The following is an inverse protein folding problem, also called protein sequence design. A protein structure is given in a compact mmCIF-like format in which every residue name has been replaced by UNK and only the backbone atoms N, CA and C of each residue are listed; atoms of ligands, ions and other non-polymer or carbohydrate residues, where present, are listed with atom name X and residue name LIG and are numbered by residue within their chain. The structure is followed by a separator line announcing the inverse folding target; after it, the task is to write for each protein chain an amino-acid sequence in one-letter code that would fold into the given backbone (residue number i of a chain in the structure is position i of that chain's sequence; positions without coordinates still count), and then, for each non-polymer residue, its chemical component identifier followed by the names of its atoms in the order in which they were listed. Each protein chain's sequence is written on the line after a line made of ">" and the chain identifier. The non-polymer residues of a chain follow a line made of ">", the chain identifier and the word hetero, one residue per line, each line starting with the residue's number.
data_IF_897639629270
#
_entry.id   IF_897639629270
#
_cell.length_a   1.000
_cell.length_b   1.000
_cell.length_c   1.000
_cell.angle_alpha   90.00
_cell.angle_beta   90.00
_cell.angle_gamma   90.00
#
_symmetry.space_group_name_H-M   'P 1'
#
loop_
_entity.id
_entity.type
_entity.pdbx_description
1 polymer ?
#
# COMPACT_ATOMS: atom_id res chain seq x y z
N UNK A 1 -4.87 16.06 -25.84
CA UNK A 1 -6.01 16.13 -27.53
C UNK A 1 -7.65 16.48 -27.05
N UNK A 2 -7.97 17.20 -26.21
CA UNK A 2 -9.46 17.38 -26.15
C UNK A 2 -10.19 18.89 -26.75
N UNK A 3 -10.84 18.33 -28.00
CA UNK A 3 -11.64 19.84 -28.34
C UNK A 3 -12.04 20.91 -28.07
N UNK A 4 -11.89 21.66 -27.14
CA UNK A 4 -13.16 22.76 -26.79
C UNK A 4 -13.42 23.61 -27.55
N UNK A 5 -14.48 23.02 -28.32
CA UNK A 5 -15.59 23.53 -28.46
C UNK A 5 -16.19 25.11 -27.79
N UNK A 6 -15.38 26.32 -28.55
CA UNK A 6 -16.07 27.76 -28.28
C UNK A 6 -16.75 27.83 -29.10
N UNK A 7 -18.11 28.36 -28.85
CA UNK A 7 -19.33 28.68 -29.45
C UNK A 7 -18.44 30.17 -30.18
N UNK A 8 -18.66 29.93 -32.02
CA UNK A 8 -18.65 31.43 -31.96
C UNK A 8 -20.23 32.16 -31.88
N UNK A 9 -19.97 32.87 -31.00
CA UNK A 9 -21.69 33.83 -30.62
C UNK A 9 -21.82 34.86 -32.25
N UNK A 10 -22.79 34.25 -32.78
CA UNK A 10 -23.34 35.13 -33.79
C UNK A 10 -23.41 36.37 -33.37
N UNK A 11 -22.96 37.16 -33.93
CA UNK A 11 -23.10 38.73 -33.93
C UNK A 11 -23.74 39.06 -35.38
N UNK A 12 -24.87 38.63 -35.39
CA UNK A 12 -25.15 39.26 -37.13
C UNK A 12 -27.05 38.91 -36.97
N UNK A 13 -27.84 38.75 -36.03
CA UNK A 13 -28.88 38.47 -35.22
C UNK A 13 -29.91 39.65 -34.91
N UNK A 14 -29.78 40.89 -34.51
CA UNK A 14 -30.35 41.29 -33.31
C UNK A 14 -30.36 43.20 -34.04
N UNK A 15 -30.74 43.17 -35.29
CA UNK A 15 -30.81 44.91 -35.67
C UNK A 15 -32.06 44.87 -36.48
N UNK A 16 -33.11 44.21 -36.28
CA UNK A 16 -34.85 44.21 -37.06
C UNK A 16 -35.79 44.36 -35.51
N UNK A 17 -36.37 45.31 -34.61
CA UNK A 17 -37.54 45.51 -34.33
C UNK A 17 -36.82 46.32 -33.46
N UNK A 18 -37.77 47.74 -33.16
CA UNK A 18 -38.95 48.03 -33.27
C UNK A 18 -38.51 49.31 -34.08
N UNK A 19 -39.48 49.89 -35.21
CA UNK A 19 -39.29 51.52 -35.32
C UNK A 19 -41.00 51.75 -34.78
N UNK A 20 -40.93 52.80 -33.37
CA UNK A 20 -41.62 53.69 -32.57
C UNK A 20 -41.81 55.08 -32.78
N UNK A 21 -42.74 55.30 -33.05
CA UNK A 21 -43.11 57.14 -33.86
C UNK A 21 -42.41 58.04 -33.65
N UNK A 22 -42.01 58.94 -34.37
CA UNK A 22 -41.34 59.93 -33.47
C UNK A 22 -42.18 60.84 -33.11
N UNK A 23 -42.06 61.40 -31.82
CA UNK A 23 -42.46 62.51 -31.16
C UNK A 23 -41.53 63.38 -30.95
N UNK A 24 -41.74 64.78 -31.51
CA UNK A 24 -41.08 65.65 -31.09
C UNK A 24 -40.33 66.28 -29.79
N UNK A 25 -39.18 64.90 -29.43
CA UNK A 25 -38.07 65.02 -28.10
C UNK A 25 -37.68 66.60 -28.59
N UNK A 26 -37.51 67.52 -27.73
CA UNK A 26 -36.42 69.13 -27.73
C UNK A 26 -35.33 68.45 -28.21
N UNK A 27 -34.41 68.85 -29.09
CA UNK A 27 -33.06 68.74 -29.39
C UNK A 27 -32.23 68.79 -28.15
N UNK A 28 -32.54 68.93 -26.84
CA UNK A 28 -31.36 68.83 -25.34
C UNK A 28 -31.64 67.22 -24.79
N UNK A 29 -32.17 66.69 -25.02
CA UNK A 29 -32.41 65.18 -24.36
C UNK A 29 -32.24 64.11 -24.85
N UNK A 30 -31.37 64.50 -26.61
CA UNK A 30 -30.91 63.05 -27.04
C UNK A 30 -29.35 63.31 -26.80
N UNK A 31 -29.16 64.92 -26.50
CA UNK A 31 -27.55 65.26 -26.24
C UNK A 31 -27.20 64.76 -24.73
N UNK A 32 -27.91 64.79 -23.85
CA UNK A 32 -27.89 64.10 -22.48
C UNK A 32 -27.88 62.53 -22.25
N UNK A 33 -28.80 61.93 -23.40
CA UNK A 33 -28.34 60.66 -23.38
C UNK A 33 -27.02 60.10 -24.37
N UNK A 34 -26.83 60.56 -25.15
CA UNK A 34 -25.34 60.77 -26.34
C UNK A 34 -24.48 60.73 -25.01
N UNK A 35 -24.55 61.80 -24.20
CA UNK A 35 -23.22 62.10 -23.33
C UNK A 35 -23.01 60.92 -21.88
N UNK A 36 -24.22 60.45 -21.47
CA UNK A 36 -24.41 58.91 -20.40
C UNK A 36 -24.11 58.33 -20.86
N UNK A 37 -24.23 57.56 -22.47
CA UNK A 37 -24.07 56.38 -22.87
C UNK A 37 -22.01 56.66 -23.17
N UNK A 38 -21.60 57.90 -24.00
CA UNK A 38 -20.19 58.06 -23.52
C UNK A 38 -19.57 57.71 -22.39
N UNK A 39 -20.35 58.19 -21.14
CA UNK A 39 -19.39 57.97 -19.90
C UNK A 39 -19.56 56.38 -19.75
N UNK A 40 -20.84 55.88 -20.10
CA UNK A 40 -20.58 54.72 -19.78
C UNK A 40 -19.48 53.65 -20.46
N UNK A 41 -19.75 53.92 -22.02
CA UNK A 41 -18.47 53.36 -22.51
C UNK A 41 -17.05 53.89 -22.11
N UNK A 42 -17.17 55.02 -21.76
CA UNK A 42 -15.37 54.91 -21.19
C UNK A 42 -15.37 54.48 -20.43
N UNK A 43 -15.83 53.77 -19.33
CA UNK A 43 -16.00 53.39 -17.66
C UNK A 43 -15.98 51.85 -18.29
N UNK A 44 -16.70 50.92 -19.09
CA UNK A 44 -16.67 49.71 -19.57
C UNK A 44 -15.16 49.69 -20.30
N UNK A 45 -14.31 50.53 -20.76
CA UNK A 45 -13.46 50.59 -21.82
C UNK A 45 -11.90 50.52 -20.62
N UNK A 46 -12.34 51.29 -19.93
CA UNK A 46 -11.35 51.53 -18.25
C UNK A 46 -11.35 50.05 -17.73
N UNK A 47 -12.41 49.31 -17.07
CA UNK A 47 -12.51 48.24 -16.85
C UNK A 47 -12.07 47.26 -17.64
N UNK A 48 -12.32 47.14 -18.89
CA UNK A 48 -11.48 46.17 -19.78
C UNK A 48 -10.19 46.02 -20.01
N UNK A 49 -9.72 47.07 -19.37
CA UNK A 49 -8.08 48.11 -19.90
C UNK A 49 -7.70 47.06 -18.60
N UNK A 50 -8.84 47.74 -17.43
CA UNK A 50 -7.76 47.02 -15.84
C UNK A 50 -7.48 45.85 -16.22
N UNK A 51 -9.03 44.92 -16.41
CA UNK A 51 -8.84 43.50 -16.52
C UNK A 51 -7.63 42.85 -17.64
N UNK A 52 -7.36 43.42 -18.69
CA UNK A 52 -6.48 43.31 -19.43
C UNK A 52 -5.13 43.35 -19.07
N UNK A 53 -4.38 44.65 -18.26
CA UNK A 53 -3.55 44.72 -17.29
C UNK A 53 -3.49 43.16 -15.66
N UNK A 54 -4.77 43.02 -15.18
CA UNK A 54 -4.57 41.91 -14.57
C UNK A 54 -4.12 40.79 -15.28
N UNK A 55 -4.96 40.17 -16.34
CA UNK A 55 -4.72 39.16 -16.88
C UNK A 55 -3.26 38.60 -17.34
N UNK A 56 -2.70 40.58 -18.01
CA UNK A 56 -0.86 40.14 -18.60
C UNK A 56 -0.27 40.32 -17.00
N UNK A 57 -0.45 40.48 -15.95
CA UNK A 57 -0.19 40.53 -14.64
C UNK A 57 0.04 38.84 -14.53
N UNK A 58 -1.01 38.34 -14.68
CA UNK A 58 -1.38 36.38 -13.85
C UNK A 58 -0.32 35.71 -15.29
N UNK A 59 -0.51 36.28 -16.39
CA UNK A 59 0.53 35.42 -17.28
C UNK A 59 1.70 35.58 -17.42
N UNK A 60 2.32 36.59 -16.50
CA UNK A 60 3.76 37.30 -16.39
C UNK A 60 4.12 35.99 -15.35
N UNK A 61 3.09 36.22 -13.78
CA UNK A 61 3.70 35.50 -12.96
C UNK A 61 3.48 34.13 -13.30
N UNK A 62 1.96 33.74 -14.27
CA UNK A 62 2.18 32.10 -14.46
C UNK A 62 3.66 31.35 -15.45
N UNK A 63 3.92 32.48 -15.99
CA UNK A 63 4.89 31.75 -16.76
C UNK A 63 6.28 31.84 -15.90
N UNK A 64 6.82 32.67 -15.08
CA UNK A 64 7.89 32.60 -13.92
C UNK A 64 7.85 31.45 -13.19
N UNK A 65 6.32 30.79 -12.91
CA UNK A 65 5.79 29.92 -11.71
C UNK A 65 6.26 28.69 -12.87
N UNK A 66 5.75 28.21 -14.30
CA UNK A 66 6.49 27.48 -15.45
C UNK A 66 7.86 27.18 -15.40
N UNK A 67 8.85 28.15 -15.73
CA UNK A 67 10.00 28.65 -15.72
C UNK A 67 10.77 27.55 -14.60
N UNK A 68 10.25 28.29 -13.31
CA UNK A 68 10.66 27.52 -11.93
C UNK A 68 10.91 26.17 -11.92
N UNK A 69 9.36 25.48 -12.20
CA UNK A 69 8.89 24.49 -12.11
C UNK A 69 9.83 23.57 -12.91
N UNK A 70 10.41 24.09 -14.68
CA UNK A 70 10.58 23.28 -15.42
C UNK A 70 12.52 23.23 -15.39
N UNK A 71 12.85 24.19 -14.41
CA UNK A 71 14.57 24.49 -13.72
C UNK A 71 14.72 23.02 -12.72
N UNK A 72 13.67 23.34 -12.10
CA UNK A 72 13.78 22.12 -10.99
C UNK A 72 13.40 20.73 -11.19
N UNK A 73 12.61 20.61 -12.66
CA UNK A 73 12.75 19.29 -13.46
C UNK A 73 13.86 18.99 -14.03
N UNK A 74 14.41 19.58 -14.76
CA UNK A 74 15.70 19.30 -15.11
C UNK A 74 16.68 19.12 -14.41
N UNK A 75 17.01 19.47 -13.08
CA UNK A 75 17.93 19.40 -12.10
C UNK A 75 17.83 17.89 -11.76
N UNK A 76 16.26 17.43 -11.01
CA UNK A 76 15.67 16.19 -10.79
C UNK A 76 15.92 15.15 -11.64
N UNK A 77 15.87 15.36 -13.07
CA UNK A 77 16.35 14.39 -14.01
C UNK A 77 17.96 14.36 -13.80
N UNK A 78 18.47 15.70 -14.07
CA UNK A 78 20.28 15.15 -13.77
C UNK A 78 19.87 14.70 -12.58
N UNK A 79 20.03 14.67 -11.22
CA UNK A 79 20.13 14.22 -10.23
C UNK A 79 20.02 12.18 -10.70
N UNK A 80 19.14 12.40 -10.80
CA UNK A 80 18.14 11.29 -11.33
C UNK A 80 19.43 10.16 -12.27
N UNK A 81 19.28 10.97 -13.30
CA UNK A 81 20.77 10.35 -14.50
C UNK A 81 22.10 9.72 -13.51
N UNK A 82 22.25 10.70 -12.59
CA UNK A 82 23.41 10.72 -12.12
C UNK A 82 23.66 9.49 -10.62
N UNK A 83 22.48 9.21 -10.10
CA UNK A 83 22.23 8.34 -9.33
C UNK A 83 21.87 6.85 -10.35
N UNK A 84 21.35 7.03 -11.43
CA UNK A 84 21.18 5.79 -11.97
C UNK A 84 22.19 5.29 -12.44
N UNK A 85 23.72 6.25 -12.99
CA UNK A 85 24.81 5.98 -13.89
C UNK A 85 25.67 5.41 -12.34
N UNK A 86 25.37 5.69 -11.49
CA UNK A 86 25.95 5.03 -10.04
C UNK A 86 25.53 3.96 -9.32
N UNK A 87 23.91 3.94 -9.98
CA UNK A 87 23.28 2.59 -9.70
C UNK A 87 23.64 1.33 -10.81
N UNK A 88 23.91 2.19 -11.70
CA UNK A 88 24.67 0.98 -13.06
C UNK A 88 26.07 0.34 -12.42
N UNK A 89 26.79 1.28 -12.24
CA UNK A 89 27.82 0.77 -11.85
C UNK A 89 28.28 0.04 -10.58
N UNK A 90 27.76 0.77 -9.12
CA UNK A 90 27.59 -0.25 -8.31
C UNK A 90 27.36 -2.00 -8.68
N UNK A 91 26.00 -1.78 -9.90
CA UNK A 91 25.26 -3.25 -10.56
C UNK A 91 26.61 -3.97 -11.37
N UNK A 92 27.48 -3.54 -11.76
CA UNK A 92 28.86 -3.94 -12.50
C UNK A 92 29.45 -4.43 -11.62
N UNK A 93 30.09 -3.66 -10.65
CA UNK A 93 31.24 -3.73 -9.24
C UNK A 93 30.67 -4.47 -8.44
N UNK A 94 29.49 -4.44 -8.15
CA UNK A 94 29.13 -5.40 -7.01
C UNK A 94 29.12 -6.83 -7.29
N UNK A 95 29.93 -7.76 -7.02
CA UNK A 95 30.09 -8.84 -6.70
C UNK A 95 28.46 -10.18 -6.06
N UNK A 96 27.69 -9.89 -7.60
CA UNK A 96 26.70 -10.73 -7.21
C UNK A 96 25.59 -10.30 -6.73
N UNK A 97 24.44 -10.44 -6.96
CA UNK A 97 23.44 -10.04 -5.84
C UNK A 97 23.40 -10.63 -4.56
N UNK A 98 23.25 -10.60 -3.68
CA UNK A 98 23.00 -11.11 -2.31
C UNK A 98 22.34 -12.05 -2.81
N UNK A 99 23.37 -13.38 -2.45
CA UNK A 99 22.73 -14.69 -2.85
C UNK A 99 21.84 -15.79 -1.74
N UNK A 100 20.86 -15.28 -1.26
CA UNK A 100 20.37 -16.18 -0.65
C UNK A 100 19.99 -17.40 -1.26
N UNK A 101 19.87 -18.90 -0.82
CA UNK A 101 19.68 -19.95 -1.34
C UNK A 101 17.98 -20.15 -0.59
N UNK A 102 17.58 -21.18 -1.89
CA UNK A 102 15.87 -21.33 -1.33
C UNK A 102 15.79 -22.04 0.26
N UNK A 103 16.92 -22.79 0.09
CA UNK A 103 17.02 -23.65 1.47
C UNK A 103 17.13 -23.27 2.61
N UNK A 104 17.70 -21.84 2.55
CA UNK A 104 17.98 -21.14 3.70
C UNK A 104 16.92 -20.37 4.37
N UNK A 105 16.24 -19.58 3.05
CA UNK A 105 14.86 -18.93 3.49
C UNK A 105 13.29 -20.11 3.68
N UNK A 106 13.57 -21.67 3.53
CA UNK A 106 12.47 -22.22 3.84
C UNK A 106 12.82 -22.55 5.07
N UNK A 107 14.18 -22.74 5.84
CA UNK A 107 14.81 -22.74 7.31
C UNK A 107 14.15 -21.73 8.24
N UNK A 108 14.48 -20.44 7.78
CA UNK A 108 13.98 -18.96 8.26
C UNK A 108 12.25 -19.47 8.39
N UNK A 109 11.54 -19.70 7.10
CA UNK A 109 10.46 -19.43 7.33
C UNK A 109 9.65 -20.49 8.01
N UNK A 110 10.48 -22.25 8.40
CA UNK A 110 10.25 -22.73 9.34
C UNK A 110 10.53 -22.46 10.57
N UNK A 111 11.74 -22.00 11.27
CA UNK A 111 12.12 -21.66 12.02
C UNK A 111 10.82 -20.39 12.94
N UNK A 112 10.18 -19.51 11.83
CA UNK A 112 9.12 -18.85 12.43
C UNK A 112 7.50 -19.29 12.50
N UNK A 113 7.58 -20.07 11.75
CA UNK A 113 6.47 -21.42 11.86
C UNK A 113 6.13 -22.01 13.27
N UNK A 114 7.77 -22.52 13.48
CA UNK A 114 7.90 -23.69 14.57
C UNK A 114 7.54 -22.57 15.59
N UNK A 115 8.36 -20.89 15.99
CA UNK A 115 7.96 -20.21 17.09
C UNK A 115 6.29 -19.67 17.23
N UNK A 116 6.02 -19.86 15.99
CA UNK A 116 4.36 -19.24 16.03
C UNK A 116 3.85 -20.14 17.00
N UNK A 117 3.84 -21.65 16.41
CA UNK A 117 2.68 -22.73 16.75
C UNK A 117 3.15 -23.33 18.45
N UNK A 118 4.62 -23.15 18.86
CA UNK A 118 5.00 -23.46 20.11
C UNK A 118 4.55 -22.47 21.25
N UNK A 119 4.75 -21.11 20.91
CA UNK A 119 4.12 -19.99 21.63
C UNK A 119 2.95 -20.55 21.54
N UNK A 120 2.06 -20.72 20.53
CA UNK A 120 0.42 -20.19 20.88
C UNK A 120 0.39 -21.91 21.62
N UNK A 121 0.35 -23.24 21.86
CA UNK A 121 0.45 -24.17 22.35
C UNK A 121 0.71 -23.57 23.69
N UNK A 122 2.15 -23.27 23.89
CA UNK A 122 2.28 -23.16 25.48
C UNK A 122 1.26 -22.24 25.85
N UNK A 123 1.06 -21.25 25.14
CA UNK A 123 -0.04 -19.79 26.03
C UNK A 123 -1.19 -20.06 26.37
N UNK A 124 -1.88 -21.05 25.33
CA UNK A 124 -3.15 -21.40 24.90
C UNK A 124 -3.87 -23.04 24.63
N UNK A 125 -2.68 -23.81 25.08
CA UNK A 125 -3.23 -24.88 25.23
C UNK A 125 -4.13 -25.41 26.08
N UNK A 126 -5.03 -25.87 25.82
CA UNK A 126 -5.82 -26.30 27.29
C UNK A 126 -6.88 -25.18 27.88
N UNK A 127 -6.79 -24.33 27.10
CA UNK A 127 -7.26 -22.65 27.83
C UNK A 127 -8.31 -22.55 26.73
N UNK A 128 -9.59 -22.14 27.63
CA UNK A 128 -10.45 -21.67 26.88
C UNK A 128 -10.92 -19.80 27.72
N UNK A 129 -11.60 -19.29 26.82
CA UNK A 129 -11.73 -17.72 27.27
C UNK A 129 -13.03 -17.68 28.18
N UNK A 130 -12.16 -16.64 29.52
CA UNK A 130 -13.34 -16.91 30.56
C UNK A 130 -14.66 -16.51 29.47
N UNK A 131 -16.10 -16.75 30.69
CA UNK A 131 -17.11 -16.81 30.07
C UNK A 131 -17.14 -15.50 30.32
N UNK A 132 -17.94 -14.21 29.27
CA UNK A 132 -18.50 -13.20 29.26
C UNK A 132 -17.38 -11.57 29.40
N UNK A 133 -16.04 -12.52 29.10
CA UNK A 133 -15.14 -11.11 29.27
C UNK A 133 -14.35 -10.81 28.06
N UNK A 134 -14.76 -11.05 27.27
CA UNK A 134 -14.18 -10.19 25.98
C UNK A 134 -14.52 -8.72 25.94
N UNK A 135 -14.21 -7.66 26.68
CA UNK A 135 -14.42 -6.71 26.87
C UNK A 135 -15.13 -5.65 25.62
N UNK A 136 -15.97 -4.56 25.99
CA UNK A 136 -16.54 -3.74 25.05
C UNK A 136 -15.25 -3.02 23.97
N UNK A 137 -14.48 -2.84 24.61
CA UNK A 137 -13.23 -2.37 23.79
C UNK A 137 -12.61 -3.07 22.62
N UNK A 138 -13.20 -2.94 21.21
CA UNK A 138 -12.54 -3.52 20.39
C UNK A 138 -10.58 -3.28 20.65
N UNK A 139 -10.03 -4.61 20.48
CA UNK A 139 -8.40 -3.76 20.65
C UNK A 139 -7.98 -3.89 19.26
N UNK A 140 -6.96 -3.58 19.31
CA UNK A 140 -5.89 -2.98 17.96
C UNK A 140 -6.09 -4.09 17.10
N UNK A 141 -5.84 -4.91 17.15
CA UNK A 141 -5.73 -6.09 16.32
C UNK A 141 -7.00 -7.20 16.25
N UNK A 142 -7.77 -6.85 17.02
CA UNK A 142 -9.17 -7.24 17.17
C UNK A 142 -9.85 -7.78 15.72
N UNK A 143 -9.67 -6.77 14.72
CA UNK A 143 -10.12 -7.01 13.17
C UNK A 143 -9.16 -8.77 12.39
N UNK A 144 -7.94 -8.36 12.58
CA UNK A 144 -7.19 -10.10 12.48
C UNK A 144 -7.55 -11.07 12.90
N UNK A 145 -7.91 -10.81 14.63
CA UNK A 145 -8.63 -12.22 15.09
C UNK A 145 -9.64 -12.32 14.35
N UNK A 146 -10.81 -12.09 14.44
CA UNK A 146 -12.05 -11.77 13.32
C UNK A 146 -11.65 -12.90 12.02
N UNK A 147 -10.71 -11.90 11.47
CA UNK A 147 -11.09 -12.56 10.02
C UNK A 147 -9.60 -14.06 9.98
N UNK A 148 -9.65 -14.14 11.00
CA UNK A 148 -9.03 -15.29 11.36
C UNK A 148 -9.23 -16.66 10.98
N UNK A 149 -10.75 -16.69 11.68
CA UNK A 149 -11.76 -18.14 11.28
C UNK A 149 -13.21 -17.12 10.77
N UNK A 150 -13.88 -18.07 9.93
CA UNK A 150 -15.48 -17.72 10.06
C UNK A 150 -15.91 -17.08 11.38
N UNK A 151 -16.83 -16.14 11.69
CA UNK A 151 -17.83 -15.52 12.11
C UNK A 151 -18.31 -16.14 13.15
N UNK A 152 -18.97 -17.80 12.27
CA UNK A 152 -19.34 -18.95 13.31
C UNK A 152 -18.46 -19.79 13.73
N UNK A 153 -17.35 -19.95 13.32
CA UNK A 153 -16.26 -21.19 13.94
C UNK A 153 -15.74 -20.19 15.03
N UNK A 154 -15.00 -18.81 15.04
CA UNK A 154 -14.34 -17.88 16.06
C UNK A 154 -14.73 -18.40 17.13
N UNK A 155 -16.45 -18.28 17.67
CA UNK A 155 -16.42 -18.21 19.32
C UNK A 155 -16.50 -20.20 19.44
N UNK A 156 -16.24 -20.77 18.58
CA UNK A 156 -15.67 -22.19 18.41
C UNK A 156 -14.60 -22.66 19.03
N UNK A 157 -14.15 -21.59 18.57
CA UNK A 157 -12.15 -22.06 18.60
C UNK A 157 -11.94 -21.11 19.88
N UNK A 158 -12.56 -20.15 20.35
CA UNK A 158 -12.29 -19.61 21.86
C UNK A 158 -13.38 -20.20 22.57
N UNK A 159 -14.01 -20.83 22.70
CA UNK A 159 -15.00 -21.42 23.42
C UNK A 159 -13.98 -22.88 24.12
N UNK A 160 -13.20 -23.41 22.99
CA UNK A 160 -12.80 -24.89 23.03
C UNK A 160 -11.31 -25.02 23.54
N UNK A 161 -10.69 -25.71 24.88
CA UNK A 161 -9.57 -25.44 25.15
C UNK A 161 -8.30 -26.16 24.13
N UNK A 162 -9.39 -26.96 23.31
CA UNK A 162 -8.24 -28.40 22.08
C UNK A 162 -7.87 -27.37 21.21
N UNK A 163 -8.70 -26.50 20.58
CA UNK A 163 -9.03 -25.76 19.61
C UNK A 163 -8.66 -23.82 19.70
N UNK A 164 -8.12 -23.23 21.17
CA UNK A 164 -8.16 -22.09 21.17
C UNK A 164 -6.55 -21.51 20.53
N UNK A 165 -5.20 -22.72 20.97
CA UNK A 165 -4.04 -22.56 20.00
C UNK A 165 -4.08 -22.57 18.61
N UNK A 166 -5.00 -23.24 17.98
CA UNK A 166 -5.24 -22.91 16.53
C UNK A 166 -5.12 -22.02 16.35
N UNK A 167 -6.58 -21.07 16.35
CA UNK A 167 -6.89 -19.55 16.60
C UNK A 167 -5.63 -18.28 16.87
N UNK A 168 -4.94 -18.62 17.77
CA UNK A 168 -4.27 -18.04 18.01
C UNK A 168 -3.20 -18.03 17.41
N UNK A 169 -2.46 -19.06 16.90
CA UNK A 169 -1.52 -19.51 15.36
C UNK A 169 -2.29 -18.49 14.17
N UNK A 170 -3.43 -18.70 13.83
CA UNK A 170 -3.77 -18.11 12.70
C UNK A 170 -3.67 -16.83 13.10
N UNK A 171 -4.02 -16.31 13.99
CA UNK A 171 -4.11 -14.62 14.26
C UNK A 171 -3.07 -14.16 14.17
N UNK A 172 -1.44 -14.37 14.89
CA UNK A 172 -0.18 -14.25 14.31
C UNK A 172 -0.01 -14.21 13.43
N UNK A 173 -0.10 -15.41 12.65
CA UNK A 173 0.74 -15.18 11.24
C UNK A 173 -0.17 -14.60 10.18
N UNK A 174 -1.91 -13.81 10.45
CA UNK A 174 -2.31 -12.94 9.95
C UNK A 174 -1.77 -11.66 10.70
N UNK A 175 -1.42 -11.31 11.18
CA UNK A 175 -0.91 -10.28 12.00
C UNK A 175 0.48 -9.31 11.30
N UNK A 176 1.34 -10.72 11.48
CA UNK A 176 3.00 -10.77 10.17
C UNK A 176 2.41 -10.64 9.02
N UNK A 177 1.76 -11.11 8.66
CA UNK A 177 2.05 -11.01 6.79
C UNK A 177 1.45 -9.67 6.48
N UNK A 178 0.15 -9.07 7.02
CA UNK A 178 -0.56 -7.57 7.07
C UNK A 178 -0.11 -6.82 7.23
N UNK A 179 0.57 -6.66 9.25
CA UNK A 179 1.15 -5.68 9.90
C UNK A 179 2.90 -5.24 9.49
N UNK A 180 3.15 -6.35 9.42
CA UNK A 180 5.18 -6.46 9.58
C UNK A 180 5.53 -6.70 8.00
N UNK A 181 4.80 -7.37 7.36
CA UNK A 181 5.67 -7.80 6.29
C UNK A 181 5.76 -6.88 4.90
N UNK A 182 6.88 -6.41 4.27
CA UNK A 182 5.86 -5.16 3.15
C UNK A 182 6.27 -3.90 4.00
N UNK A 183 6.49 -3.83 4.95
CA UNK A 183 6.39 -2.46 5.68
C UNK A 183 8.22 -2.00 5.84
N UNK A 184 8.72 -2.59 5.82
CA UNK A 184 10.03 -2.13 5.62
C UNK A 184 10.56 -1.26 6.86
N UNK A 185 10.31 -1.80 8.21
CA UNK A 185 10.42 -1.08 9.29
C UNK A 185 12.03 -0.64 10.17
N UNK A 186 12.27 -2.26 9.11
CA UNK A 186 13.69 -2.71 9.57
C UNK A 186 14.80 -1.49 8.72
N UNK A 187 14.32 -0.54 8.15
CA UNK A 187 15.24 0.59 7.54
C UNK A 187 14.92 2.18 8.70
N UNK A 188 14.29 1.82 9.30
CA UNK A 188 13.33 2.84 10.37
C UNK A 188 12.99 4.02 10.11
N UNK A 189 12.54 4.68 10.59
CA UNK A 189 11.13 5.44 10.81
C UNK A 189 11.77 6.76 9.61
N UNK A 190 12.94 7.24 9.18
CA UNK A 190 13.16 7.70 8.01
C UNK A 190 12.76 7.04 6.78
N UNK A 191 13.07 6.59 6.57
CA UNK A 191 13.15 5.66 5.30
C UNK A 191 12.18 4.70 5.13
N UNK A 192 11.31 3.62 6.06
CA UNK A 192 10.61 3.13 5.94
C UNK A 192 9.10 3.72 5.58
N UNK A 193 8.63 4.61 5.73
CA UNK A 193 7.17 5.10 4.79
C UNK A 193 7.78 6.06 3.43
N UNK A 194 9.12 6.19 3.28
CA UNK A 194 9.02 6.88 1.89
C UNK A 194 9.41 6.26 0.87
N UNK A 195 9.99 4.39 1.30
CA UNK A 195 10.56 4.05 0.35
C UNK A 195 9.31 2.98 0.23
N UNK A 196 8.29 2.59 1.42
CA UNK A 196 7.49 2.14 0.95
C UNK A 196 6.75 3.10 -0.09
N UNK A 197 5.96 3.97 0.03
CA UNK A 197 5.65 5.00 -1.19
C UNK A 197 6.13 4.87 -2.45
N UNK A 198 7.37 4.52 -2.54
CA UNK A 198 7.98 4.46 -3.48
C UNK A 198 7.67 3.58 -4.50
N UNK A 199 8.18 1.83 -3.33
CA UNK A 199 8.18 1.01 -3.76
C UNK A 199 6.74 0.75 -4.22
N UNK A 200 5.71 1.00 -3.20
CA UNK A 200 4.05 1.04 -3.52
C UNK A 200 3.52 1.38 -5.13
N UNK A 201 4.30 2.88 -5.75
CA UNK A 201 4.05 3.57 -6.89
C UNK A 201 4.83 2.64 -7.85
N UNK A 202 5.88 2.39 -8.19
CA UNK A 202 6.56 1.11 -9.01
C UNK A 202 5.90 -0.28 -8.67
N UNK A 203 4.91 -0.46 -8.08
CA UNK A 203 4.87 -1.92 -8.08
C UNK A 203 4.39 -1.90 -8.89
N UNK A 204 4.03 -3.45 -10.42
CA UNK A 204 3.69 -3.39 -11.56
C UNK A 204 2.17 -3.54 -11.34
N UNK A 205 1.56 -2.36 -12.34
CA UNK A 205 -0.02 -2.47 -12.15
C UNK A 205 -1.03 -3.32 -11.83
N UNK A 206 -0.50 -4.74 -12.21
CA UNK A 206 -1.10 -6.15 -11.77
C UNK A 206 -1.56 -6.22 -10.33
N UNK A 207 -0.69 -5.51 -9.32
CA UNK A 207 -0.29 -5.50 -7.97
C UNK A 207 -1.34 -4.65 -7.02
N UNK A 208 -2.54 -3.91 -8.12
CA UNK A 208 -3.00 -2.94 -7.36
C UNK A 208 -3.66 -3.21 -6.16
N UNK A 209 -2.92 -3.35 -5.01
CA UNK A 209 -3.88 -3.51 -4.08
C UNK A 209 -4.78 -1.79 -3.81
N UNK A 210 -5.82 -2.66 -3.41
CA UNK A 210 -7.41 -1.76 -3.25
C UNK A 210 -7.42 -1.73 -2.10
N UNK A 211 -6.82 -1.05 -0.96
CA UNK A 211 -7.27 -0.23 0.43
C UNK A 211 -8.93 0.66 -0.09
N UNK A 212 -9.83 -0.49 -0.21
CA UNK A 212 -10.82 0.49 -0.24
C UNK A 212 -11.52 0.01 1.12
N UNK A 213 -11.36 0.76 2.17
CA UNK A 213 -11.89 1.07 3.56
C UNK A 213 -13.42 0.60 3.54
N UNK A 214 -13.55 0.62 4.54
CA UNK A 214 -15.19 0.37 5.03
C UNK A 214 -16.28 -0.96 4.66
N UNK A 215 -16.21 -1.02 3.48
CA UNK A 215 -17.04 -2.93 3.38
C UNK A 215 -15.93 -4.09 3.49
N UNK A 216 -15.84 -4.38 4.11
CA UNK A 216 -15.21 -5.55 4.52
C UNK A 216 -15.37 -6.61 3.06
N UNK A 217 -14.00 -7.34 2.78
CA UNK A 217 -14.41 -8.37 1.99
C UNK A 217 -14.06 -7.70 0.40
N UNK A 218 -12.60 -7.49 -0.30
CA UNK A 218 -12.17 -8.56 -0.95
C UNK A 218 -10.88 -7.84 -1.01
N UNK A 219 -9.64 -9.30 0.16
CA UNK A 219 -8.41 -8.73 -0.39
C UNK A 219 -7.81 -9.46 -0.79
N UNK A 220 -8.14 -9.70 -2.08
CA UNK A 220 -7.61 -10.01 -3.73
C UNK A 220 -6.48 -9.08 -4.32
N UNK A 221 -5.54 -9.59 -4.31
CA UNK A 221 -4.70 -9.39 -5.70
C UNK A 221 -5.94 -9.79 -6.99
N UNK A 222 -6.56 -8.51 -7.35
CA UNK A 222 -7.71 -9.06 -7.84
C UNK A 222 -6.51 -8.94 -9.11
N UNK A 223 -6.15 -9.72 -10.08
CA UNK A 223 -5.96 -9.64 -11.38
C UNK A 223 -6.71 -8.21 -12.15
N UNK A 224 -5.80 -7.13 -12.28
CA UNK A 224 -6.80 -6.27 -12.97
C UNK A 224 -7.28 -7.05 -13.79
N UNK A 225 -8.92 -7.05 -13.96
CA UNK A 225 -9.60 -7.22 -14.96
C UNK A 225 -9.46 -5.73 -15.76
N UNK A 226 -8.74 -5.91 -17.47
CA UNK A 226 -9.29 -4.67 -18.02
C UNK A 226 -10.88 -4.24 -18.12
N UNK A 227 -10.98 -3.26 -18.58
CA UNK A 227 -12.34 -3.47 -18.73
C UNK A 227 -13.24 -4.15 -19.36
N UNK A 228 -12.11 -4.86 -20.00
CA UNK A 228 -13.64 -5.91 -21.16
C UNK A 228 -13.28 -7.08 -20.46
N UNK A 229 -13.01 -7.21 -19.00
CA UNK A 229 -12.77 -8.86 -18.55
C UNK A 229 -11.78 -9.28 -19.06
N UNK A 230 -10.59 -8.93 -18.88
CA UNK A 230 -9.64 -9.89 -19.82
C UNK A 230 -8.69 -9.66 -18.35
N UNK A 231 -8.13 -10.50 -18.04
CA UNK A 231 -6.45 -10.60 -17.24
C UNK A 231 -5.86 -9.66 -17.82
N UNK A 232 -5.11 -8.41 -17.26
CA UNK A 232 -4.05 -8.20 -18.36
C UNK A 232 -3.15 -9.17 -17.95
N UNK A 233 -2.05 -9.64 -19.21
CA UNK A 233 -1.12 -10.49 -19.37
C UNK A 233 -0.10 -10.24 -18.18
N UNK A 234 0.52 -11.20 -17.46
CA UNK A 234 1.68 -11.41 -16.73
C UNK A 234 2.89 -10.54 -17.66
N UNK A 235 3.48 -9.68 -17.25
CA UNK A 235 4.63 -8.92 -17.96
C UNK A 235 5.99 -9.80 -16.89
N UNK A 236 6.15 -10.79 -17.02
CA UNK A 236 7.15 -11.09 -16.05
C UNK A 236 8.74 -10.57 -16.30
N UNK A 237 9.09 -10.03 -17.43
CA UNK A 237 9.93 -8.73 -17.15
C UNK A 237 9.81 -7.59 -16.23
N UNK A 238 8.52 -6.97 -16.59
CA UNK A 238 8.66 -5.89 -15.64
C UNK A 238 8.65 -6.16 -13.91
N UNK A 239 8.13 -7.58 -13.43
CA UNK A 239 8.32 -8.03 -12.85
C UNK A 239 9.54 -8.43 -11.81
N UNK A 240 10.29 -8.94 -12.98
CA UNK A 240 11.61 -8.91 -12.76
C UNK A 240 12.54 -8.01 -12.20
N UNK A 241 12.04 -6.52 -13.28
CA UNK A 241 12.69 -5.16 -13.00
C UNK A 241 12.51 -4.82 -11.79
N UNK A 242 11.21 -4.72 -11.50
CA UNK A 242 10.84 -4.30 -10.20
C UNK A 242 11.56 -4.96 -9.25
N UNK A 243 11.74 -6.05 -8.91
CA UNK A 243 12.19 -6.60 -7.83
C UNK A 243 13.35 -6.95 -8.00
N UNK A 244 14.42 -6.78 -8.78
CA UNK A 244 16.02 -6.30 -9.01
C UNK A 244 16.04 -5.10 -8.49
N UNK A 245 15.57 -4.18 -9.10
CA UNK A 245 15.62 -2.70 -8.50
C UNK A 245 15.39 -2.47 -6.83
N UNK A 246 13.92 -3.15 -6.65
CA UNK A 246 13.81 -2.96 -4.94
C UNK A 246 15.12 -3.59 -4.35
N UNK A 247 15.55 -4.82 -4.66
CA UNK A 247 16.42 -5.57 -3.99
C UNK A 247 18.34 -4.74 -4.14
N UNK A 248 18.57 -4.05 -4.62
CA UNK A 248 19.66 -3.22 -5.36
C UNK A 248 19.36 -2.08 -4.15
N UNK A 249 18.12 -1.46 -4.32
CA UNK A 249 17.58 -0.31 -3.73
C UNK A 249 18.05 -0.75 -2.45
N UNK A 250 17.59 -1.69 -1.63
CA UNK A 250 17.59 -2.09 -0.60
C UNK A 250 18.99 -2.14 0.07
N UNK A 251 20.15 -2.68 -0.75
CA UNK A 251 21.28 -3.26 -0.72
C UNK A 251 21.73 -2.32 -0.04
N UNK A 252 21.39 -0.44 -0.70
CA UNK A 252 21.99 0.73 -0.88
C UNK A 252 22.11 1.48 0.30
N UNK A 253 20.59 1.04 0.31
CA UNK A 253 19.87 1.93 1.89
C UNK A 253 20.70 0.96 3.23
N UNK A 254 20.80 -0.05 3.50
CA UNK A 254 21.40 -0.86 4.52
C UNK A 254 23.10 -0.25 4.56
N UNK A 255 23.81 -0.47 3.44
CA UNK A 255 24.77 0.19 3.52
C UNK A 255 25.30 1.64 4.47
N UNK A 256 24.22 2.63 3.71
CA UNK A 256 24.29 4.23 4.49
C UNK A 256 22.85 4.14 5.64
N UNK A 257 23.05 3.15 6.28
CA UNK A 257 21.93 3.18 7.51
C UNK A 257 22.99 3.48 8.98
N UNK A 258 22.25 4.40 9.88
CA UNK A 258 22.66 4.61 11.10
C UNK A 258 22.14 3.28 11.80
N UNK A 259 22.80 2.06 12.01
CA UNK A 259 22.44 0.78 12.41
C UNK A 259 21.67 1.10 14.07
N UNK A 260 22.35 1.75 14.74
CA UNK A 260 22.26 2.32 15.81
C UNK A 260 20.61 2.70 16.00
N UNK A 261 20.39 3.97 15.56
CA UNK A 261 19.34 4.65 15.26
C UNK A 261 18.12 3.71 15.19
N UNK A 262 18.41 2.40 14.24
CA UNK A 262 17.95 1.63 13.43
C UNK A 262 17.29 0.56 14.19
N UNK A 263 18.43 0.05 15.09
CA UNK A 263 18.06 -0.81 16.10
C UNK A 263 17.01 -0.10 16.96
N UNK A 264 17.21 0.93 17.81
CA UNK A 264 16.72 1.62 18.63
C UNK A 264 15.15 1.92 18.39
N UNK A 265 15.07 2.54 16.85
CA UNK A 265 13.52 2.83 16.25
C UNK A 265 12.78 1.27 16.23
N UNK A 266 13.59 0.41 15.54
CA UNK A 266 13.32 -0.79 15.26
C UNK A 266 12.42 -1.64 16.67
N UNK A 267 13.65 -1.45 17.90
CA UNK A 267 13.04 -1.87 19.06
C UNK A 267 11.73 -1.17 19.86
N UNK A 268 11.11 0.15 19.16
CA UNK A 268 10.15 0.51 19.69
C UNK A 268 8.65 0.53 18.84
N UNK A 269 9.32 -0.02 17.21
CA UNK A 269 8.12 -1.02 17.04
C UNK A 269 7.59 -1.69 17.18
N UNK A 270 8.69 -2.96 17.18
CA UNK A 270 8.25 -4.22 18.10
C UNK A 270 7.54 -4.30 19.46
N UNK A 271 7.83 -3.16 20.59
CA UNK A 271 7.33 -3.02 21.67
C UNK A 271 5.87 -2.54 21.25
N UNK A 272 5.54 -1.89 20.29
CA UNK A 272 4.06 -1.56 19.84
C UNK A 272 3.38 -2.40 19.28
N UNK A 273 3.75 -3.71 18.50
CA UNK A 273 3.29 -4.20 17.94
C UNK A 273 2.93 -5.11 19.15
N UNK A 274 3.78 -5.96 20.44
CA UNK A 274 4.43 -6.44 21.25
C UNK A 274 2.72 -6.17 21.85
N UNK A 275 2.97 -4.87 22.33
CA UNK A 275 1.27 -4.27 22.99
C UNK A 275 0.08 -4.36 22.70
N UNK A 276 -0.41 -4.30 20.95
CA UNK A 276 -1.22 -4.40 20.68
C UNK A 276 -2.06 -5.66 20.50
N UNK A 277 -0.87 -6.76 20.11
CA UNK A 277 -1.16 -8.18 20.02
C UNK A 277 -1.48 -9.05 21.66
N UNK A 278 -0.46 -8.44 22.55
CA UNK A 278 -1.05 -8.90 24.07
C UNK A 278 -2.53 -8.41 24.03
N UNK A 279 -2.64 -6.89 23.85
CA UNK A 279 -3.83 -6.56 24.63
C UNK A 279 -5.04 -6.91 23.89
N UNK A 280 -5.15 -7.61 22.74
CA UNK A 280 -5.71 -8.56 22.10
C UNK A 280 -6.07 -10.10 22.43
N UNK A 281 -4.82 -10.49 23.14
CA UNK A 281 -5.05 -11.99 23.75
C UNK A 281 -5.08 -11.73 25.08
N UNK A 282 -4.75 -10.56 25.82
CA UNK A 282 -4.72 -10.52 27.19
C UNK A 282 -5.58 -11.27 28.14
N UNK A 283 -6.82 -11.44 27.42
CA UNK A 283 -7.87 -12.10 28.49
C UNK A 283 -8.03 -13.56 28.65
N UNK A 284 -7.01 -14.35 27.78
CA UNK A 284 -6.82 -15.51 27.68
C UNK A 284 -5.53 -15.64 28.15
N UNK A 285 -4.61 -15.14 28.37
CA UNK A 285 -2.92 -15.58 29.17
C UNK A 285 -3.20 -15.27 30.43
N UNK A 286 -2.80 -15.94 31.50
CA UNK A 286 -2.75 -15.87 32.76
C UNK A 286 -1.19 -14.74 33.49
N UNK A 287 -2.03 -13.44 34.38
CA UNK A 287 -1.68 -12.62 35.09
C UNK A 287 -0.03 -12.83 35.15
N UNK A 288 0.29 -13.69 35.75
CA UNK A 288 1.94 -14.81 36.04
C UNK A 288 2.36 -15.27 34.85
N UNK A 289 2.03 -15.06 33.86
CA UNK A 289 2.42 -15.82 31.99
C UNK A 289 2.84 -14.58 31.45
N UNK A 290 1.87 -13.28 31.51
CA UNK A 290 2.28 -11.87 30.83
C UNK A 290 3.61 -12.01 30.07
N UNK A 291 4.29 -11.41 31.56
CA UNK A 291 5.99 -10.87 30.82
C UNK A 291 6.44 -11.85 29.60
N UNK A 292 6.60 -13.25 30.39
CA UNK A 292 6.86 -14.27 29.63
C UNK A 292 6.26 -14.40 27.34
N UNK A 293 4.98 -14.10 27.82
CA UNK A 293 4.37 -14.32 26.87
C UNK A 293 4.64 -12.94 25.51
N UNK A 294 4.76 -11.51 26.46
CA UNK A 294 5.02 -10.61 25.66
C UNK A 294 6.72 -10.63 25.06
N UNK A 295 7.70 -11.39 25.88
CA UNK A 295 9.39 -11.92 25.41
C UNK A 295 8.87 -12.24 24.16
N UNK A 296 8.25 -13.71 24.54
CA UNK A 296 7.74 -14.41 23.03
C UNK A 296 7.06 -13.89 22.07
N UNK A 297 6.23 -12.60 22.08
CA UNK A 297 5.98 -12.39 21.15
C UNK A 297 6.74 -11.42 20.72
N UNK A 298 7.66 -10.97 21.07
CA UNK A 298 8.78 -9.54 21.05
C UNK A 298 10.30 -10.44 19.78
N UNK A 299 10.43 -11.88 20.17
CA UNK A 299 11.05 -12.36 20.02
C UNK A 299 10.47 -13.15 18.17
N UNK A 300 9.19 -13.05 18.25
CA UNK A 300 8.53 -13.80 17.00
C UNK A 300 8.64 -12.41 16.51
N UNK A 301 8.32 -11.01 16.62
CA UNK A 301 8.29 -10.02 15.83
C UNK A 301 9.58 -9.66 15.31
N UNK A 302 10.78 -9.78 16.06
CA UNK A 302 11.84 -9.46 15.75
C UNK A 302 12.77 -10.70 14.58
N UNK A 303 12.10 -11.87 14.82
CA UNK A 303 12.42 -12.76 13.75
C UNK A 303 11.66 -12.57 12.29
N UNK A 304 10.15 -12.19 12.89
CA UNK A 304 9.59 -11.50 10.97
C UNK A 304 10.11 -10.27 10.47
N UNK A 305 10.82 -9.56 11.56
CA UNK A 305 11.70 -8.46 10.83
C UNK A 305 12.83 -8.45 10.67
N UNK A 306 13.60 -9.59 10.89
CA UNK A 306 14.47 -10.63 10.30
C UNK A 306 14.87 -11.22 8.57
N UNK A 307 13.03 -12.20 8.73
CA UNK A 307 12.87 -12.76 7.71
C UNK A 307 12.43 -11.68 6.48
N UNK A 308 11.70 -10.75 7.13
CA UNK A 308 11.38 -9.53 6.14
C UNK A 308 12.48 -8.33 5.30
N UNK A 309 13.42 -8.22 6.03
CA UNK A 309 14.19 -7.72 5.37
C UNK A 309 15.50 -9.06 4.34
N UNK A 310 15.12 -10.18 4.70
CA UNK A 310 16.36 -11.28 3.67
C UNK A 310 15.41 -11.34 2.69
N UNK A 311 14.03 -11.23 2.40
CA UNK A 311 12.92 -12.08 1.58
C UNK A 311 13.45 -10.48 0.22
N UNK A 312 13.25 -9.23 0.83
CA UNK A 312 13.26 -8.01 0.39
C UNK A 312 14.52 -7.67 -0.50
N UNK A 313 15.68 -8.25 0.41
CA UNK A 313 17.35 -8.21 -0.22
C UNK A 313 17.43 -8.85 -1.28
N UNK A 314 15.93 -9.92 -1.66
CA UNK A 314 16.37 -10.78 -2.68
C UNK A 314 15.98 -10.25 -4.59
N UNK A 315 16.32 -10.55 -5.59
CA UNK A 315 15.70 -10.34 -6.69
C UNK A 315 14.07 -10.79 -6.65
N UNK A 316 14.17 -11.98 -6.38
CA UNK A 316 13.38 -12.97 -6.65
C UNK A 316 11.57 -12.76 -5.46
N UNK A 317 10.38 -12.54 -6.52
CA UNK A 317 9.52 -12.09 -5.51
C UNK A 317 8.99 -14.01 -4.53
N UNK A 318 8.80 -13.21 -3.33
CA UNK A 318 8.41 -14.29 -2.21
C UNK A 318 6.54 -13.59 -2.03
N UNK A 319 5.62 -14.53 -2.28
CA UNK A 319 4.35 -14.18 -1.84
C UNK A 319 3.61 -15.18 -0.61
N UNK A 320 2.89 -14.43 0.42
CA UNK A 320 2.42 -15.23 1.22
C UNK A 320 1.25 -15.22 1.08
N UNK A 321 0.50 -16.56 0.97
CA UNK A 321 -0.75 -16.97 0.83
C UNK A 321 -1.33 -17.08 2.25
N UNK A 322 -2.30 -16.36 2.59
CA UNK A 322 -3.15 -16.78 3.92
C UNK A 322 -4.43 -17.17 4.28
N UNK A 323 -5.12 -16.91 2.82
CA UNK A 323 -6.35 -17.40 2.91
C UNK A 323 -6.82 -18.48 2.41
N UNK A 324 -7.85 -19.09 2.47
CA UNK A 324 -8.26 -20.86 2.65
C UNK A 324 -8.57 -21.01 1.26
N UNK A 325 -9.56 -19.96 0.34
CA UNK A 325 -10.05 -19.37 -0.86
C UNK A 325 -8.74 -19.66 -1.98
N UNK A 326 -7.90 -18.77 -1.68
CA UNK A 326 -6.28 -18.34 -2.09
C UNK A 326 -5.92 -19.53 -2.59
N UNK A 327 -5.18 -20.76 -2.11
CA UNK A 327 -4.80 -21.96 -1.69
C UNK A 327 -5.23 -22.88 -3.27
N UNK A 328 -4.42 -22.36 -4.26
CA UNK A 328 -5.00 -22.84 -5.55
C UNK A 328 -3.85 -22.76 -6.38
N UNK A 329 -2.59 -23.57 -6.87
CA UNK A 329 -2.00 -23.15 -8.19
C UNK A 329 -1.90 -24.97 -8.71
N UNK A 330 -2.40 -25.15 -9.66
CA UNK A 330 -2.83 -26.60 -10.69
C UNK A 330 -4.11 -26.14 -10.68
N UNK A 331 -4.45 -26.96 -11.65
CA UNK A 331 -5.34 -26.90 -12.67
C UNK A 331 -6.33 -27.95 -12.32
N UNK A 332 -6.35 -27.87 -10.58
CA UNK A 332 -7.55 -28.89 -9.97
C UNK A 332 -8.12 -28.00 -9.10
N UNK A 333 -9.63 -27.03 -9.18
CA UNK A 333 -10.26 -26.58 -8.20
C UNK A 333 -10.48 -27.79 -6.92
N UNK A 334 -10.15 -28.15 -6.40
CA UNK A 334 -10.67 -28.54 -5.20
C UNK A 334 -10.96 -27.31 -3.92
N UNK A 335 -12.67 -27.43 -4.01
CA UNK A 335 -12.95 -26.36 -2.94
C UNK A 335 -12.75 -27.33 -1.69
N UNK A 336 -11.63 -26.53 -0.86
CA UNK A 336 -11.77 -26.78 0.67
C UNK A 336 -12.66 -25.87 1.22
N UNK A 337 -13.20 -27.24 1.73
CA UNK A 337 -14.56 -26.99 3.11
C UNK A 337 -14.25 -25.91 3.85
N UNK A 338 -15.22 -24.74 3.98
CA UNK A 338 -14.51 -23.71 4.46
C UNK A 338 -14.19 -23.46 6.02
N UNK A 339 -14.18 -24.49 6.37
CA UNK A 339 -14.51 -24.87 7.76
C UNK A 339 -13.16 -25.18 8.40
N UNK A 340 -12.27 -23.86 8.58
CA UNK A 340 -11.05 -23.79 9.27
C UNK A 340 -10.25 -22.51 9.68
N UNK A 341 -9.57 -23.04 9.71
CA UNK A 341 -8.34 -21.70 10.40
C UNK A 341 -6.99 -21.69 9.28
N UNK A 342 -5.90 -21.12 8.86
CA UNK A 342 -4.60 -21.03 8.57
C UNK A 342 -3.78 -21.34 9.16
N UNK A 343 -3.37 -22.10 9.84
CA UNK A 343 -2.30 -22.15 11.20
C UNK A 343 -0.82 -22.09 10.38
N UNK A 344 -0.48 -21.95 9.10
CA UNK A 344 0.80 -21.55 8.69
C UNK A 344 0.41 -20.88 7.13
N UNK A 345 0.67 -20.13 7.12
CA UNK A 345 0.45 -19.44 5.30
C UNK A 345 1.24 -20.34 4.38
N UNK A 346 0.58 -20.58 2.86
CA UNK A 346 1.69 -21.52 1.83
C UNK A 346 2.64 -20.08 1.78
N UNK A 347 3.80 -20.45 1.57
CA UNK A 347 5.04 -19.72 0.91
C UNK A 347 5.23 -19.73 -1.09
N UNK A 348 4.92 -18.81 -1.61
CA UNK A 348 5.37 -19.36 -2.94
C UNK A 348 6.46 -17.84 -3.30
N UNK A 349 7.62 -18.68 -4.27
CA UNK A 349 8.44 -17.83 -4.78
C UNK A 349 8.43 -18.03 -6.31
N UNK A 350 8.57 -16.42 -6.95
CA UNK A 350 9.10 -16.62 -8.42
C UNK A 350 10.26 -16.46 -8.54
N UNK A 351 11.01 -16.36 -10.02
CA UNK A 351 11.76 -16.40 -9.97
C UNK A 351 13.09 -16.59 -8.99
N UNK A 352 14.42 -17.21 -9.34
CA UNK A 352 15.70 -17.39 -8.30
C UNK A 352 15.99 -16.46 -7.83
N UNK A 353 16.94 -15.85 -6.68
CA UNK A 353 17.95 -14.78 -6.17
C UNK A 353 18.36 -14.24 -7.11
N UNK A 354 19.10 -14.79 -8.14
CA UNK A 354 19.36 -14.38 -9.13
C UNK A 354 18.46 -13.28 -10.18
N UNK A 355 17.35 -13.34 -9.79
CA UNK A 355 16.47 -12.64 -10.96
C UNK A 355 16.18 -13.51 -11.70
N UNK A 356 16.47 -14.79 -12.04
CA UNK A 356 16.10 -15.65 -13.22
C UNK A 356 14.77 -16.49 -13.14
N UNK A 357 14.04 -16.65 -14.13
CA UNK A 357 13.45 -18.03 -13.99
C UNK A 357 11.33 -16.76 -13.60
N UNK A 358 11.62 -15.92 -13.90
CA UNK A 358 10.13 -15.49 -13.55
C UNK A 358 9.01 -15.66 -14.42
N UNK A 359 8.83 -16.70 -15.06
CA UNK A 359 7.69 -17.68 -15.98
C UNK A 359 7.47 -18.21 -14.78
N UNK A 360 8.58 -18.81 -13.57
CA UNK A 360 8.13 -20.28 -12.69
C UNK A 360 7.91 -19.60 -11.63
N UNK A 361 6.96 -20.31 -10.73
CA UNK A 361 6.43 -19.86 -9.14
C UNK A 361 6.72 -21.46 -9.06
N UNK A 362 6.94 -21.64 -7.78
CA UNK A 362 7.92 -22.43 -6.89
C UNK A 362 7.24 -22.57 -5.58
N UNK A 363 6.54 -23.50 -4.90
CA UNK A 363 5.64 -23.65 -3.61
C UNK A 363 7.00 -23.80 -2.66
N UNK A 364 7.51 -22.94 -1.74
CA UNK A 364 8.67 -22.99 -0.48
C UNK A 364 7.94 -23.97 0.57
N UNK A 365 7.23 -23.30 1.13
CA UNK A 365 6.17 -23.97 2.34
C UNK A 365 4.77 -24.27 2.29
N UNK A 366 4.44 -24.92 2.34
CA UNK A 366 3.10 -25.68 1.91
C UNK A 366 1.84 -25.54 3.66
N UNK A 367 0.92 -24.47 3.17
CA UNK A 367 0.07 -24.53 3.71
C UNK A 367 -0.64 -25.04 4.94
N UNK A 368 -0.33 -25.27 6.43
CA UNK A 368 -0.93 -25.77 7.02
C UNK A 368 -3.03 -25.33 7.48
N UNK A 369 -3.42 -25.97 7.33
CA UNK A 369 -4.93 -25.52 7.96
C UNK A 369 -5.53 -26.33 8.95
N UNK A 370 -6.29 -25.71 9.94
CA UNK A 370 -6.62 -26.17 11.50
C UNK A 370 -8.10 -26.26 11.36
N UNK A 371 -8.53 -27.60 11.73
CA UNK A 371 -10.23 -27.74 11.84
C UNK A 371 -11.08 -27.55 13.08
N UNK A 372 -12.18 -27.19 13.65
CA UNK A 372 -12.45 -27.43 14.50
C UNK A 372 -12.82 -29.22 14.87
N UNK A 373 -11.90 -29.90 15.68
CA UNK A 373 -12.35 -30.80 16.42
C UNK A 373 -13.81 -30.85 16.83
#
# INVERSE_FOLDING_TARGET
>A
MAKSQHSLIDIDAMLFSERTKPGEEQPQDVDDALETRLKQLEGELEEKDRRLQQLQQECGDLKIEIDEKTATEADIRRIWKKTAKELNKFRADSQGFYQITDEYLVEQISYLKIAIRDFSIQYFDGKSAPKGVITETNPHYWVHLKLSASERDLGRYLKSPKNCHKLVQAFLWRVIVKELFLRFEWLGKEYSSVFYRVWEGLLPRKYHWSYTSEAGIDDSLVRRIDRDGRSLPDDPEAERKFHSWRATTIAMFLDSLDQKKVDLELKRRTNEYVRRIFNTLRDLVKRDEEKGCQDQIAAIINQAHALDKEINRQAGYVRWIGDIQQAKTGNHVQRIKQDGVVLSPEVLKRGKSTGEGFDQETTLVEMVVGYVE
#
